data_IF_490815287713
#
_entry.id   IF_490815287713
#
_cell.length_a   1.000
_cell.length_b   1.000
_cell.length_c   1.000
_cell.angle_alpha   90.00
_cell.angle_beta   90.00
_cell.angle_gamma   90.00
#
_symmetry.space_group_name_H-M   'P 1'
#
loop_
_entity.id
_entity.type
_entity.pdbx_description
1 polymer ?
#
# COMPACT_ATOMS: atom_id res chain seq x y z
N UNK A 1 4.09 -2.79 11.57
CA UNK A 1 3.44 -2.86 12.80
C UNK A 1 1.91 -2.76 12.65
N UNK A 2 0.88 -3.26 13.08
CA UNK A 2 -0.56 -3.15 12.35
C UNK A 2 -0.78 -2.42 13.29
N UNK A 3 -1.93 -1.18 12.62
CA UNK A 3 -2.83 -0.98 13.45
C UNK A 3 -3.80 -1.45 14.45
N UNK A 4 -4.13 -2.25 14.34
CA UNK A 4 -4.64 -3.76 14.99
C UNK A 4 -3.86 -4.02 16.03
N UNK A 5 -2.90 -3.72 16.27
CA UNK A 5 -1.72 -4.37 17.26
C UNK A 5 -2.20 -3.08 18.58
N UNK A 6 -2.80 -1.90 18.27
CA UNK A 6 -2.98 -0.95 19.25
C UNK A 6 -3.50 -1.19 20.62
N UNK A 7 -3.27 -1.09 21.84
CA UNK A 7 -3.72 -1.37 22.85
C UNK A 7 -4.24 -0.36 23.49
N UNK A 8 -4.77 -0.70 24.44
CA UNK A 8 -5.06 0.73 25.18
C UNK A 8 -4.25 1.49 26.10
N UNK A 9 -4.38 3.13 26.32
CA UNK A 9 -3.41 3.33 26.59
C UNK A 9 -2.11 3.54 25.42
N UNK A 10 -1.96 2.94 24.95
CA UNK A 10 -1.38 3.50 23.68
C UNK A 10 -1.47 4.98 23.13
N UNK A 11 -0.82 5.90 22.62
CA UNK A 11 -0.97 7.33 22.43
C UNK A 11 -0.24 7.28 20.93
N UNK A 12 -1.51 8.09 20.24
CA UNK A 12 -1.56 8.72 19.44
C UNK A 12 -1.52 10.35 18.82
N UNK A 13 -0.47 10.77 18.55
CA UNK A 13 -0.62 12.38 17.81
C UNK A 13 -0.69 12.01 16.29
N UNK A 14 -1.12 12.84 15.47
CA UNK A 14 -1.34 13.17 14.21
C UNK A 14 -1.56 14.62 14.00
N UNK A 15 -0.17 14.98 12.91
CA UNK A 15 -0.42 16.35 12.31
C UNK A 15 -1.45 15.97 11.11
N UNK A 16 -2.68 16.93 10.64
CA UNK A 16 -3.28 16.22 9.70
C UNK A 16 -3.58 17.93 8.89
N UNK A 17 -3.89 17.72 7.33
CA UNK A 17 -4.30 18.99 6.67
C UNK A 17 -5.73 18.72 7.28
N UNK A 18 -6.34 20.06 7.43
CA UNK A 18 -7.49 20.37 7.54
C UNK A 18 -8.23 21.32 6.32
N UNK A 19 -9.08 21.24 5.98
CA UNK A 19 -9.70 22.27 4.74
C UNK A 19 -11.15 22.48 5.34
N UNK A 20 -11.10 24.05 5.15
CA UNK A 20 -12.02 24.88 5.47
C UNK A 20 -12.55 25.41 4.52
N UNK A 21 -14.09 25.76 4.36
CA UNK A 21 -14.93 26.32 2.93
C UNK A 21 -15.17 27.12 4.37
N UNK A 22 -14.83 28.82 3.53
CA UNK A 22 -15.62 29.90 4.32
C UNK A 22 -15.02 30.31 5.40
N UNK A 23 -13.83 29.85 6.46
CA UNK A 23 -13.73 29.60 7.48
C UNK A 23 -14.11 28.57 8.76
N UNK A 24 -15.09 27.56 7.54
CA UNK A 24 -15.55 26.41 8.39
C UNK A 24 -15.03 25.66 8.33
N UNK A 25 -14.77 24.68 9.09
CA UNK A 25 -14.29 23.09 9.14
C UNK A 25 -15.33 22.28 7.73
N UNK A 26 -14.71 21.96 7.02
CA UNK A 26 -15.56 21.06 6.24
C UNK A 26 -14.71 19.59 6.41
N UNK A 27 -13.60 18.98 6.02
CA UNK A 27 -12.98 17.72 6.37
C UNK A 27 -11.41 17.75 6.74
N UNK A 28 -10.97 16.26 7.10
CA UNK A 28 -9.48 16.72 6.86
C UNK A 28 -8.72 16.25 5.07
N UNK A 29 -7.60 16.52 5.15
CA UNK A 29 -7.24 15.70 3.54
C UNK A 29 -6.14 15.24 3.37
N UNK A 30 -5.58 15.03 4.67
CA UNK A 30 -4.70 14.15 4.80
C UNK A 30 -3.83 14.09 6.14
N UNK A 31 -3.20 13.05 6.34
CA UNK A 31 -2.37 12.83 7.24
C UNK A 31 -0.56 13.55 6.95
N UNK A 32 0.12 14.35 7.76
CA UNK A 32 1.30 14.74 7.36
C UNK A 32 2.27 14.29 8.20
N UNK A 33 2.01 14.01 9.53
CA UNK A 33 2.85 13.35 10.22
C UNK A 33 1.97 12.59 11.58
N UNK A 34 2.75 11.55 12.03
CA UNK A 34 1.92 10.15 12.72
C UNK A 34 3.03 9.92 14.24
N UNK A 35 2.81 10.29 15.12
CA UNK A 35 3.71 9.29 16.23
C UNK A 35 2.74 8.34 17.11
N UNK A 36 3.21 7.54 17.62
CA UNK A 36 2.94 6.04 18.11
C UNK A 36 3.43 6.22 19.02
N UNK A 37 3.07 5.94 20.78
CA UNK A 37 4.31 5.69 21.64
C UNK A 37 2.93 4.42 22.35
N UNK A 38 3.91 3.28 22.38
CA UNK A 38 3.64 2.56 23.20
C UNK A 38 3.09 2.50 24.53
N UNK A 39 1.88 2.07 25.04
CA UNK A 39 2.21 1.77 26.71
C UNK A 39 2.99 1.29 27.16
N UNK A 40 3.50 0.31 26.74
CA UNK A 40 4.77 -0.74 27.24
C UNK A 40 6.11 -0.44 26.77
N UNK A 41 6.22 0.56 25.97
CA UNK A 41 7.44 1.07 25.45
C UNK A 41 7.22 2.86 25.14
N UNK A 42 6.95 3.54 25.92
CA UNK A 42 7.21 4.80 25.65
C UNK A 42 8.20 5.84 25.26
N UNK A 43 9.23 5.44 25.68
CA UNK A 43 10.77 6.27 25.34
C UNK A 43 11.06 5.96 23.74
N UNK A 44 10.00 5.34 22.94
CA UNK A 44 10.41 4.34 21.67
C UNK A 44 9.63 4.97 21.01
N UNK A 45 9.00 6.28 20.84
CA UNK A 45 8.13 6.76 19.48
C UNK A 45 8.22 5.94 17.98
N UNK A 46 7.54 5.63 17.42
CA UNK A 46 7.50 4.79 16.11
C UNK A 46 6.62 6.69 15.11
N UNK A 47 7.68 7.73 15.00
CA UNK A 47 7.35 8.22 13.69
C UNK A 47 7.47 8.29 12.44
N UNK A 48 6.28 8.66 11.37
CA UNK A 48 5.55 8.85 10.10
C UNK A 48 5.73 10.36 9.60
N UNK A 49 6.47 10.57 8.60
CA UNK A 49 6.34 12.10 8.36
C UNK A 49 6.24 11.62 6.71
N UNK A 50 5.14 12.73 6.08
CA UNK A 50 4.87 12.60 4.56
C UNK A 50 5.60 13.07 3.91
N UNK A 51 6.08 13.01 3.20
CA UNK A 51 7.77 13.96 2.30
C UNK A 51 7.00 14.07 0.90
N UNK A 52 7.08 15.68 0.40
CA UNK A 52 6.58 15.74 -1.24
C UNK A 52 7.82 16.47 -1.36
N UNK A 53 8.41 15.41 -1.89
CA UNK A 53 9.77 15.54 -2.84
C UNK A 53 9.43 16.53 -4.18
N UNK A 54 10.79 16.27 -4.77
CA UNK A 54 10.81 16.59 -6.55
C UNK A 54 9.91 15.40 -6.96
N UNK A 55 10.95 14.42 -6.77
CA UNK A 55 11.04 12.87 -6.97
C UNK A 55 10.46 12.29 -6.69
N UNK A 56 10.30 11.97 -4.86
CA UNK A 56 10.14 10.83 -4.37
C UNK A 56 8.62 11.82 -3.29
N UNK A 57 7.73 10.79 -3.58
CA UNK A 57 6.53 11.23 -2.08
C UNK A 57 6.27 9.80 -1.54
N UNK A 58 5.15 10.17 -0.36
CA UNK A 58 5.61 9.25 0.67
C UNK A 58 5.58 9.66 2.02
N UNK A 59 5.36 8.40 3.43
CA UNK A 59 5.34 8.09 4.22
C UNK A 59 6.94 7.72 4.23
N UNK A 60 7.43 8.58 5.38
CA UNK A 60 9.01 7.88 6.06
C UNK A 60 9.26 7.82 7.14
N UNK A 61 9.67 7.08 7.74
CA UNK A 61 10.39 7.25 9.00
C UNK A 61 11.30 7.74 9.48
N UNK A 62 12.02 8.04 10.78
CA UNK A 62 13.27 8.48 11.39
C UNK A 62 14.62 8.35 10.76
N UNK A 63 14.86 7.40 10.22
CA UNK A 63 15.71 6.61 9.13
C UNK A 63 15.39 7.30 7.76
N UNK A 64 14.49 8.05 7.12
CA UNK A 64 14.02 7.88 5.72
C UNK A 64 13.61 6.85 5.22
N UNK A 65 13.26 5.82 5.81
CA UNK A 65 12.96 4.48 5.06
C UNK A 65 11.54 4.52 5.18
N UNK A 66 11.17 4.64 4.06
CA UNK A 66 8.93 4.66 3.66
C UNK A 66 8.71 3.04 3.33
N UNK A 67 8.27 2.52 4.48
CA UNK A 67 7.67 1.05 4.36
C UNK A 67 6.56 1.31 3.05
N UNK A 68 7.07 0.50 2.38
CA UNK A 68 5.88 0.27 1.01
C UNK A 68 5.47 -0.90 1.12
N UNK A 69 3.97 -1.02 0.87
CA UNK A 69 3.04 -1.82 0.51
C UNK A 69 2.92 -2.07 -0.98
N UNK A 70 3.49 -2.99 -1.46
CA UNK A 70 2.74 -2.86 -2.85
C UNK A 70 3.44 -4.00 -3.71
N UNK A 71 2.76 -4.75 -3.01
CA UNK A 71 2.79 -6.43 -3.75
C UNK A 71 2.66 -6.67 -5.22
N UNK A 72 3.24 -7.01 -6.09
CA UNK A 72 3.40 -7.41 -7.38
C UNK A 72 1.80 -7.04 -7.58
N UNK A 73 1.56 -7.05 -9.12
CA UNK A 73 0.26 -7.74 -9.66
C UNK A 73 0.72 -8.56 -10.59
N UNK A 74 0.24 -9.77 -11.34
CA UNK A 74 0.13 -10.48 -12.78
C UNK A 74 -0.03 -9.25 -13.64
N UNK A 75 1.35 -8.77 -14.10
CA UNK A 75 1.19 -8.27 -15.75
C UNK A 75 0.34 -8.16 -16.66
N UNK A 76 -0.19 -9.36 -17.16
CA UNK A 76 -1.38 -9.78 -17.71
C UNK A 76 -2.48 -10.38 -17.03
N UNK A 77 -3.58 -9.68 -16.90
CA UNK A 77 -4.90 -10.03 -16.42
C UNK A 77 -4.99 -11.59 -16.71
N UNK A 78 -5.67 -12.45 -15.77
CA UNK A 78 -6.02 -13.62 -16.14
C UNK A 78 -5.35 -14.70 -16.91
N UNK A 79 -4.09 -14.00 -17.45
CA UNK A 79 -3.11 -14.87 -18.50
C UNK A 79 -2.54 -16.54 -17.76
N UNK A 80 -3.02 -17.39 -18.31
CA UNK A 80 -2.35 -18.32 -17.42
C UNK A 80 -0.89 -18.82 -17.92
N UNK A 81 0.30 -19.37 -16.67
CA UNK A 81 1.19 -19.18 -16.87
C UNK A 81 1.45 -20.54 -18.00
N UNK A 82 2.41 -20.16 -18.67
CA UNK A 82 2.93 -21.63 -20.09
C UNK A 82 3.96 -22.36 -19.59
N UNK A 83 5.04 -21.13 -19.12
CA UNK A 83 6.06 -21.85 -18.64
C UNK A 83 6.29 -21.20 -17.50
N UNK A 84 7.51 -22.07 -16.45
CA UNK A 84 8.16 -21.46 -15.30
C UNK A 84 9.10 -21.30 -15.28
N UNK A 85 9.81 -20.01 -13.99
CA UNK A 85 11.39 -20.58 -13.85
C UNK A 85 11.62 -21.44 -13.85
N UNK A 86 12.91 -21.75 -14.69
CA UNK A 86 13.26 -22.87 -14.23
C UNK A 86 15.00 -22.83 -14.66
N UNK A 87 15.99 -21.88 -13.87
CA UNK A 87 17.46 -22.32 -14.38
C UNK A 87 18.14 -23.71 -14.39
N UNK A 88 17.39 -24.37 -14.47
CA UNK A 88 18.26 -26.12 -14.77
C UNK A 88 16.91 -26.56 -15.99
N UNK A 89 16.30 -25.92 -16.75
CA UNK A 89 15.59 -27.05 -18.23
C UNK A 89 16.45 -27.53 -18.60
N UNK A 90 16.23 -28.61 -18.72
CA UNK A 90 16.81 -29.58 -19.65
C UNK A 90 16.22 -29.73 -21.30
N UNK A 91 16.99 -29.33 -22.16
CA UNK A 91 16.30 -29.09 -23.79
C UNK A 91 16.15 -30.96 -23.76
N UNK A 92 15.13 -31.14 -24.52
CA UNK A 92 14.82 -32.80 -24.11
C UNK A 92 16.22 -33.30 -25.56
N UNK A 93 15.91 -32.27 -26.59
CA UNK A 93 16.58 -33.53 -27.53
C UNK A 93 18.34 -33.00 -27.47
N UNK A 94 18.28 -31.79 -26.93
CA UNK A 94 20.05 -31.68 -27.09
C UNK A 94 20.70 -32.25 -25.44
N UNK A 95 19.87 -32.30 -24.73
CA UNK A 95 20.51 -32.97 -22.78
C UNK A 95 21.93 -31.81 -22.85
N UNK A 96 21.00 -30.14 -23.47
CA UNK A 96 21.80 -29.43 -22.28
C UNK A 96 20.86 -28.61 -21.79
N UNK A 97 21.55 -28.08 -20.77
CA UNK A 97 20.78 -26.64 -19.62
C UNK A 97 20.46 -25.97 -20.32
N UNK A 98 19.31 -25.29 -20.70
CA UNK A 98 18.57 -24.05 -21.40
C UNK A 98 17.96 -23.16 -20.46
N UNK A 99 18.57 -22.40 -19.56
CA UNK A 99 17.94 -22.36 -18.40
C UNK A 99 16.35 -21.23 -18.80
N UNK A 100 15.43 -21.20 -18.28
CA UNK A 100 14.36 -20.38 -18.65
C UNK A 100 14.38 -19.34 -17.22
N UNK A 101 14.72 -18.19 -17.62
CA UNK A 101 15.53 -16.85 -17.00
C UNK A 101 14.15 -15.77 -16.88
N UNK A 102 12.63 -16.46 -16.45
CA UNK A 102 11.18 -15.48 -16.62
C UNK A 102 10.17 -16.56 -16.29
N UNK A 103 9.15 -16.25 -16.55
CA UNK A 103 7.92 -16.67 -16.55
C UNK A 103 7.00 -16.65 -17.27
N UNK A 104 6.37 -17.62 -18.60
CA UNK A 104 5.67 -17.48 -19.44
C UNK A 104 4.08 -17.22 -19.24
N UNK A 105 3.16 -16.09 -19.47
CA UNK A 105 2.04 -15.93 -19.71
C UNK A 105 1.82 -15.96 -21.14
N UNK A 106 0.51 -16.82 -20.69
CA UNK A 106 -0.08 -17.30 -22.68
C UNK A 106 -1.25 -15.97 -22.67
N UNK A 107 -1.19 -15.25 -24.04
CA UNK A 107 -2.13 -14.69 -24.22
C UNK A 107 -2.17 -14.15 -25.42
N UNK A 108 -3.39 -13.42 -26.14
CA UNK A 108 -3.48 -13.58 -27.56
C UNK A 108 -2.77 -12.04 -27.70
N UNK A 109 -1.98 -12.44 -29.04
CA UNK A 109 -1.39 -10.79 -29.17
C UNK A 109 -2.33 -9.76 -29.35
N UNK A 110 -1.44 -8.76 -28.52
CA UNK A 110 -2.51 -7.26 -28.42
C UNK A 110 -3.11 -7.39 -27.19
N UNK A 111 -2.94 -8.16 -26.56
CA UNK A 111 -3.40 -8.43 -25.05
C UNK A 111 -2.43 -7.06 -24.34
N UNK A 112 -3.58 -6.31 -23.38
CA UNK A 112 -2.44 -5.22 -22.43
C UNK A 112 -1.94 -5.89 -21.39
N UNK A 113 -0.53 -5.61 -21.36
CA UNK A 113 0.47 -5.34 -20.38
C UNK A 113 0.34 -4.09 -19.71
N UNK A 114 0.40 -4.83 -18.09
CA UNK A 114 0.35 -3.31 -17.08
C UNK A 114 2.10 -4.07 -16.20
N UNK A 115 2.45 -2.72 -16.15
CA UNK A 115 3.47 -3.01 -14.89
C UNK A 115 3.29 -3.60 -13.82
N UNK A 116 4.02 -4.77 -13.35
CA UNK A 116 4.13 -5.58 -12.06
C UNK A 116 3.69 -4.61 -10.81
N UNK A 117 4.62 -3.45 -10.89
CA UNK A 117 4.46 -2.37 -9.63
C UNK A 117 5.06 -1.39 -9.82
N UNK A 118 4.92 0.25 -9.08
CA UNK A 118 5.79 1.21 -9.70
C UNK A 118 6.72 1.15 -9.36
N UNK A 119 7.45 1.93 -10.37
CA UNK A 119 8.94 1.96 -10.54
C UNK A 119 9.07 3.26 -11.97
N UNK A 120 10.33 3.20 -12.31
CA UNK A 120 11.04 3.84 -13.42
C UNK A 120 11.23 3.16 -14.63
N UNK A 121 10.63 3.42 -15.51
CA UNK A 121 11.16 2.45 -17.40
C UNK A 121 12.65 3.08 -17.29
N UNK A 122 13.57 1.73 -17.25
CA UNK A 122 14.74 1.94 -17.75
C UNK A 122 14.98 1.56 -19.03
N UNK A 123 14.16 0.87 -19.42
CA UNK A 123 14.75 0.42 -21.07
C UNK A 123 13.66 0.88 -21.68
N UNK A 124 13.21 0.79 -22.88
CA UNK A 124 11.65 0.21 -24.16
C UNK A 124 12.37 0.34 -25.23
N UNK A 125 12.60 -0.43 -26.14
CA UNK A 125 12.70 -0.96 -27.60
C UNK A 125 12.93 -2.24 -27.59
N UNK A 126 13.68 -2.57 -29.03
CA UNK A 126 14.52 -4.25 -29.56
C UNK A 126 15.48 -4.52 -28.69
N UNK A 127 15.33 -5.72 -28.33
CA UNK A 127 16.27 -6.20 -27.11
C UNK A 127 16.65 -7.86 -28.04
N UNK A 128 17.37 -7.91 -29.43
CA UNK A 128 17.37 -9.33 -29.94
C UNK A 128 16.63 -10.78 -29.75
N UNK A 129 16.96 -11.93 -28.91
CA UNK A 129 16.13 -12.68 -29.13
C UNK A 129 14.93 -12.25 -28.42
N UNK A 130 14.77 -11.20 -27.15
CA UNK A 130 13.27 -10.53 -26.23
C UNK A 130 12.88 -9.69 -27.27
N UNK A 131 13.09 -9.59 -28.51
CA UNK A 131 12.24 -9.00 -29.28
C UNK A 131 11.70 -7.27 -28.43
N UNK A 132 10.50 -7.08 -28.74
CA UNK A 132 10.21 -5.73 -28.25
C UNK A 132 10.32 -6.04 -26.67
N UNK A 133 11.11 -4.70 -26.21
CA UNK A 133 11.12 -5.47 -24.32
C UNK A 133 10.75 -3.62 -23.70
N UNK A 134 10.10 -4.24 -22.99
CA UNK A 134 10.42 -2.61 -21.85
C UNK A 134 10.81 -3.38 -20.43
N UNK A 135 12.13 -2.86 -19.57
CA UNK A 135 12.52 -2.82 -18.55
C UNK A 135 12.11 -1.26 -17.74
N UNK A 136 11.47 -1.51 -16.38
CA UNK A 136 10.95 -1.09 -15.26
C UNK A 136 12.19 -1.04 -14.26
N UNK A 137 12.54 -0.47 -13.32
CA UNK A 137 13.83 -0.81 -12.34
C UNK A 137 12.51 0.05 -10.83
N UNK A 138 12.58 -1.11 -10.07
CA UNK A 138 12.24 -0.75 -8.86
C UNK A 138 12.99 -0.50 -7.59
N UNK A 139 12.64 0.04 -6.45
CA UNK A 139 13.31 0.01 -5.15
C UNK A 139 13.91 -1.73 -5.15
N UNK A 140 14.51 -1.30 -4.12
CA UNK A 140 15.31 -1.93 -3.62
C UNK A 140 16.50 -3.06 -4.61
N UNK A 141 16.46 -2.73 -6.19
CA UNK A 141 17.47 -2.77 -6.70
C UNK A 141 17.03 -4.38 -7.52
N UNK A 142 15.66 -3.93 -7.84
CA UNK A 142 14.62 -5.39 -8.44
C UNK A 142 14.26 -4.61 -10.02
N UNK A 143 14.60 -4.96 -10.56
CA UNK A 143 14.37 -4.88 -12.21
C UNK A 143 13.13 -5.84 -12.67
N UNK A 144 11.98 -5.28 -12.83
CA UNK A 144 10.98 -6.28 -14.04
C UNK A 144 11.46 -5.77 -15.82
N UNK A 145 11.39 -6.92 -16.58
CA UNK A 145 11.38 -6.97 -17.94
C UNK A 145 9.73 -7.57 -18.49
N UNK A 146 9.63 -6.78 -19.63
CA UNK A 146 8.68 -7.44 -20.45
C UNK A 146 8.68 -7.29 -21.83
N UNK A 147 9.05 -9.09 -22.11
CA UNK A 147 9.81 -9.68 -23.57
C UNK A 147 8.35 -9.77 -24.64
N UNK A 148 8.94 -10.19 -25.81
CA UNK A 148 8.05 -10.15 -27.01
C UNK A 148 6.80 -9.38 -27.28
N UNK A 149 6.88 -8.22 -26.52
CA UNK A 149 5.90 -6.95 -27.32
C UNK A 149 5.31 -6.93 -28.41
N UNK A 150 4.05 -7.13 -28.98
CA UNK A 150 4.17 -6.74 -30.23
C UNK A 150 3.87 -5.33 -30.61
N UNK A 151 3.92 -4.30 -29.60
CA UNK A 151 4.07 -3.00 -29.40
C UNK A 151 3.98 -2.23 -28.11
N UNK A 152 4.72 -1.18 -27.67
CA UNK A 152 4.75 -0.39 -26.97
C UNK A 152 3.55 0.17 -26.45
N UNK A 153 2.93 0.52 -24.93
CA UNK A 153 2.66 1.74 -25.13
C UNK A 153 2.35 3.31 -25.10
N UNK A 154 1.30 3.93 -26.14
CA UNK A 154 1.65 5.22 -26.82
C UNK A 154 2.05 6.21 -25.49
N UNK A 155 3.31 7.02 -25.76
CA UNK A 155 3.91 7.96 -25.16
C UNK A 155 5.01 7.56 -24.27
N UNK A 156 5.08 6.02 -24.26
CA UNK A 156 5.60 5.37 -23.05
C UNK A 156 7.32 5.95 -23.33
N UNK A 157 8.28 6.34 -22.46
CA UNK A 157 9.68 6.73 -22.33
C UNK A 157 10.73 6.08 -21.51
N UNK A 158 12.05 5.71 -21.84
CA UNK A 158 12.73 5.93 -20.85
C UNK A 158 12.57 6.86 -19.80
N UNK A 159 12.44 6.98 -18.57
CA UNK A 159 12.74 7.44 -17.21
C UNK A 159 11.55 7.82 -16.86
N UNK A 160 10.00 7.56 -17.35
CA UNK A 160 8.79 7.81 -17.20
C UNK A 160 8.69 6.70 -15.75
N UNK A 161 7.91 7.02 -15.27
CA UNK A 161 7.63 6.63 -13.37
C UNK A 161 5.83 6.03 -13.95
N UNK A 162 6.36 4.77 -13.98
CA UNK A 162 4.98 4.26 -13.80
C UNK A 162 4.18 3.42 -12.23
N UNK A 163 2.79 3.24 -12.16
CA UNK A 163 2.36 2.57 -11.38
C UNK A 163 1.68 1.54 -11.45
N UNK A 164 1.58 0.73 -10.39
CA UNK A 164 1.10 -0.87 -10.65
C UNK A 164 -0.17 -1.11 -12.14
N UNK A 165 -0.22 -1.74 -12.68
CA UNK A 165 -0.90 -2.11 -13.45
C UNK A 165 -1.35 -1.03 -14.39
N UNK A 166 -0.51 0.08 -15.07
CA UNK A 166 -0.34 1.00 -15.56
C UNK A 166 0.59 0.33 -17.23
N UNK A 167 -0.24 0.48 -18.12
CA UNK A 167 0.03 -0.40 -19.25
C UNK A 167 1.36 0.40 -19.70
N UNK A 168 2.23 -1.16 -19.97
CA UNK A 168 3.36 -0.90 -20.36
C UNK A 168 3.90 -1.04 -22.05
N UNK A 169 2.60 -2.10 -22.79
CA UNK A 169 2.38 -2.80 -24.30
C UNK A 169 1.45 -3.68 -24.21
N UNK A 170 2.04 -4.34 -24.93
CA UNK A 170 0.76 -5.15 -26.14
C UNK A 170 1.67 -6.64 -26.01
N UNK A 171 1.17 -7.51 -25.16
CA UNK A 171 1.13 -9.27 -25.65
C UNK A 171 1.76 -9.06 -27.05
N UNK A 172 2.40 -10.03 -27.81
CA UNK A 172 3.08 -10.44 -29.00
C UNK A 172 3.99 -11.87 -29.18
N UNK A 173 4.59 -11.41 -30.27
CA UNK A 173 5.62 -13.22 -30.59
C UNK A 173 6.90 -12.47 -31.20
N UNK A 174 6.96 -11.39 -31.24
CA UNK A 174 8.64 -10.82 -31.47
C UNK A 174 9.95 -11.06 -30.90
N UNK A 175 10.92 -11.02 -31.61
CA UNK A 175 12.25 -11.98 -31.25
C UNK A 175 12.01 -13.34 -31.18
N UNK A 176 12.52 -14.35 -30.54
CA UNK A 176 12.95 -15.70 -30.43
C UNK A 176 11.45 -16.45 -29.59
N UNK A 177 10.54 -16.01 -30.26
CA UNK A 177 9.20 -17.00 -29.64
C UNK A 177 8.67 -17.82 -30.33
N UNK A 178 8.21 -18.78 -30.20
CA UNK A 178 7.29 -20.01 -30.39
C UNK A 178 5.57 -19.55 -30.82
N UNK A 179 5.41 -18.90 -30.19
CA UNK A 179 3.85 -17.96 -30.22
C UNK A 179 3.45 -17.15 -29.34
N UNK A 180 2.15 -16.35 -29.75
CA UNK A 180 1.75 -15.18 -28.75
C UNK A 180 1.75 -15.17 -26.90
N UNK A 181 2.71 -14.40 -26.48
CA UNK A 181 2.98 -15.13 -24.68
C UNK A 181 3.54 -13.58 -24.27
N UNK A 182 3.66 -13.33 -23.02
CA UNK A 182 4.59 -12.29 -22.28
C UNK A 182 5.79 -13.29 -21.51
N UNK A 183 7.09 -13.01 -21.97
CA UNK A 183 8.04 -13.78 -21.26
C UNK A 183 8.43 -12.17 -20.27
N UNK A 184 7.89 -13.00 -19.06
CA UNK A 184 8.12 -11.96 -17.73
C UNK A 184 9.26 -12.45 -17.24
N UNK A 185 10.44 -11.43 -16.52
CA UNK A 185 11.37 -11.48 -16.12
C UNK A 185 11.54 -10.66 -14.11
N UNK A 186 11.94 -11.25 -13.59
CA UNK A 186 12.57 -10.59 -12.20
C UNK A 186 13.79 -10.81 -12.17
N UNK A 187 14.84 -9.46 -11.85
CA UNK A 187 16.34 -9.75 -11.50
C UNK A 187 15.75 -8.97 -9.78
N UNK A 188 17.38 -9.27 -9.32
CA UNK A 188 17.66 -8.57 -7.93
C UNK A 188 19.31 -8.43 -8.11
N UNK A 189 19.54 -6.86 -7.70
CA UNK A 189 20.95 -6.72 -8.27
C UNK A 189 21.65 -7.26 -9.44
N UNK A 190 21.39 -7.94 -10.22
CA UNK A 190 21.81 -8.30 -11.69
C UNK A 190 21.18 -9.76 -12.03
N UNK A 191 21.05 -10.70 -10.97
CA UNK A 191 20.40 -12.01 -11.07
C UNK A 191 18.75 -12.27 -11.19
N UNK A 192 18.88 -13.21 -12.25
CA UNK A 192 17.43 -13.27 -12.45
C UNK A 192 16.84 -14.51 -11.39
N UNK A 193 15.37 -14.17 -10.90
CA UNK A 193 14.98 -14.95 -9.87
C UNK A 193 13.82 -15.46 -10.76
N UNK A 194 12.97 -16.33 -9.51
CA UNK A 194 11.15 -16.73 -9.99
C UNK A 194 10.42 -15.30 -9.80
N UNK A 195 10.02 -15.13 -10.56
CA UNK A 195 8.97 -14.17 -10.53
C UNK A 195 7.92 -14.23 -10.35
N UNK A 196 7.07 -15.41 -9.14
CA UNK A 196 6.34 -16.10 -8.83
C UNK A 196 6.18 -15.67 -7.33
N UNK A 197 7.73 -15.61 -7.03
CA UNK A 197 8.51 -15.20 -5.94
C UNK A 197 8.16 -13.60 -5.67
N UNK A 198 8.08 -13.01 -6.26
CA UNK A 198 8.10 -11.81 -6.54
C UNK A 198 7.67 -10.80 -5.08
N UNK A 199 8.40 -10.43 -4.38
CA UNK A 199 7.64 -9.59 -3.25
C UNK A 199 8.60 -8.03 -3.53
N UNK A 200 7.78 -7.26 -3.32
CA UNK A 200 8.09 -5.56 -3.78
C UNK A 200 7.78 -5.37 -2.27
N UNK A 201 7.42 -5.84 -1.14
CA UNK A 201 7.10 -5.09 0.14
C UNK A 201 8.54 -5.13 0.62
N UNK A 202 8.90 -3.99 1.88
CA UNK A 202 9.91 -3.34 1.59
C UNK A 202 10.18 -2.24 2.20
N UNK A 203 11.36 -1.87 2.60
CA UNK A 203 11.91 -0.37 2.96
C UNK A 203 12.31 0.46 1.61
N UNK A 204 11.59 1.65 1.31
CA UNK A 204 12.94 2.36 0.49
C UNK A 204 13.44 3.47 0.90
N UNK A 205 14.22 3.49 1.12
CA UNK A 205 15.53 4.50 1.84
C UNK A 205 15.36 5.80 0.88
N UNK A 206 15.05 7.67 1.30
CA UNK A 206 15.43 8.10 0.75
C UNK A 206 16.34 8.51 0.06
N UNK A 207 16.34 9.17 -1.52
CA UNK A 207 17.27 9.08 -2.34
C UNK A 207 18.14 9.99 -1.46
N UNK A 208 20.06 10.43 -1.63
CA UNK A 208 20.74 11.07 -1.30
C UNK A 208 20.05 12.65 -1.59
N UNK A 209 19.65 13.01 -2.81
CA UNK A 209 19.62 14.50 -3.34
C UNK A 209 18.12 14.86 -2.96
N UNK A 210 17.86 13.92 -2.00
CA UNK A 210 15.85 14.38 -0.79
C UNK A 210 16.26 14.97 0.19
N UNK A 211 17.75 13.88 0.85
CA UNK A 211 17.70 13.94 2.43
C UNK A 211 17.54 15.24 2.89
N UNK A 212 18.33 16.18 2.28
CA UNK A 212 18.14 17.31 2.83
C UNK A 212 17.01 18.29 3.33
N UNK A 213 16.15 18.06 2.54
CA UNK A 213 14.77 18.36 2.08
C UNK A 213 13.92 17.78 3.00
N UNK A 214 14.40 16.32 2.82
CA UNK A 214 13.84 15.42 3.99
C UNK A 214 13.97 15.91 5.11
N UNK A 215 15.15 16.06 5.31
CA UNK A 215 15.62 16.71 7.07
C UNK A 215 14.42 17.76 7.89
N UNK A 216 14.41 18.87 7.07
CA UNK A 216 13.75 19.83 7.27
C UNK A 216 12.30 19.70 7.05
N UNK A 217 11.46 19.06 6.55
CA UNK A 217 10.56 18.46 6.91
C UNK A 217 10.20 17.42 8.44
N UNK A 218 11.05 16.75 8.40
CA UNK A 218 11.20 15.87 9.45
C UNK A 218 11.33 16.77 11.01
N UNK A 219 11.85 17.84 10.71
CA UNK A 219 12.44 18.65 11.79
C UNK A 219 10.77 19.47 12.12
N UNK A 220 10.34 20.32 11.01
CA UNK A 220 8.84 20.96 10.78
C UNK A 220 7.83 20.08 11.89
N UNK A 221 7.90 18.56 11.62
CA UNK A 221 6.89 18.01 12.00
C UNK A 221 6.97 17.32 13.19
N UNK A 222 8.27 17.26 13.91
CA UNK A 222 8.64 16.66 14.78
C UNK A 222 8.01 18.06 16.02
N UNK A 223 8.99 19.27 15.41
CA UNK A 223 8.29 20.73 16.56
C UNK A 223 6.48 20.21 16.50
N UNK A 224 6.19 20.28 15.57
CA UNK A 224 4.56 20.30 15.39
C UNK A 224 3.43 19.13 16.76
N UNK A 225 4.93 17.87 15.99
CA UNK A 225 3.74 16.31 17.37
C UNK A 225 4.57 17.00 18.05
N UNK A 226 5.42 17.58 18.58
CA UNK A 226 6.10 17.83 20.50
C UNK A 226 5.22 18.67 20.95
N UNK A 227 4.45 19.95 19.74
CA UNK A 227 3.88 20.92 20.76
C UNK A 227 2.53 20.29 21.02
N UNK A 228 1.83 18.98 20.69
CA UNK A 228 0.76 18.49 20.87
C UNK A 228 1.15 17.62 22.38
N UNK A 229 0.63 18.43 23.45
CA UNK A 229 0.30 17.57 24.66
C UNK A 229 0.32 16.47 24.58
N UNK A 230 0.62 15.38 25.73
CA UNK A 230 -0.15 14.12 25.67
C UNK A 230 -0.79 13.79 26.47
N UNK A 231 -2.21 13.38 26.49
CA UNK A 231 -2.90 12.83 27.22
C UNK A 231 -2.78 12.71 28.41
N UNK A 232 -3.16 12.83 29.56
CA UNK A 232 -3.05 12.24 30.72
C UNK A 232 -3.22 10.63 30.95
N UNK A 233 -1.94 10.24 31.38
CA UNK A 233 -2.11 8.64 31.29
C UNK A 233 -3.42 8.17 32.17
N UNK A 234 -4.01 7.10 31.47
CA UNK A 234 -5.73 6.45 31.74
C UNK A 234 -5.30 6.02 32.76
N UNK A 235 -6.50 5.82 33.80
CA UNK A 235 -6.20 5.12 35.43
C UNK A 235 -6.21 4.02 34.60
N UNK A 236 -5.23 3.24 35.70
CA UNK A 236 -4.91 1.77 35.43
C UNK A 236 -6.80 0.89 36.19
N UNK A 237 -6.91 0.41 35.22
CA UNK A 237 -8.22 -0.94 36.16
C UNK A 237 -7.43 -1.50 37.22
N UNK A 238 -8.31 -1.29 38.56
CA UNK A 238 -8.20 -2.09 39.18
C UNK A 238 -7.88 -3.66 38.94
N UNK A 239 -7.15 -3.99 39.44
CA UNK A 239 -6.81 -5.57 39.27
C UNK A 239 -7.80 -6.28 39.71
N UNK A 240 -8.40 -6.96 38.50
CA UNK A 240 -9.31 -7.89 38.94
C UNK A 240 -8.96 -9.25 40.14
N UNK A 241 -9.14 -8.64 41.31
CA UNK A 241 -8.89 -9.81 41.91
C UNK A 241 -9.29 -11.07 41.17
N UNK A 242 -8.38 -11.71 41.57
CA UNK A 242 -8.94 -13.60 41.03
C UNK A 242 -10.25 -14.21 41.95
N UNK A 243 -10.89 -14.72 41.16
CA UNK A 243 -12.95 -14.83 42.11
C UNK A 243 -11.89 -15.89 42.93
N UNK A 244 -11.99 -15.72 44.34
CA UNK A 244 -12.08 -17.39 44.94
C UNK A 244 -13.11 -17.94 45.00
N UNK A 245 -12.68 -19.33 44.71
CA UNK A 245 -13.29 -20.34 44.72
C UNK A 245 -14.26 -20.49 45.62
N UNK A 246 -15.85 -20.92 44.98
CA UNK A 246 -16.88 -21.74 45.62
C UNK A 246 -17.43 -22.38 44.49
N UNK A 247 -17.90 -23.25 44.48
CA UNK A 247 -18.96 -24.58 44.19
C UNK A 247 -20.08 -24.26 43.82
N UNK A 248 -20.16 -24.95 42.95
CA UNK A 248 -21.67 -25.21 42.28
C UNK A 248 -22.82 -25.97 43.60
N UNK A 249 -23.83 -25.99 43.85
CA UNK A 249 -24.53 -26.81 42.63
C UNK A 249 -25.99 -26.53 41.96
N UNK A 250 -26.02 -26.54 41.43
CA UNK A 250 -27.81 -27.44 40.27
C UNK A 250 -28.89 -27.19 40.27
N UNK A 251 -29.14 -27.12 39.26
CA UNK A 251 -30.98 -27.67 39.01
C UNK A 251 -31.88 -26.28 38.66
N UNK A 252 -32.61 -26.58 37.53
CA UNK A 252 -34.38 -26.07 37.63
C UNK A 252 -34.67 -25.54 36.38
N UNK A 253 -35.35 -26.51 35.40
CA UNK A 253 -35.95 -25.73 34.01
C UNK A 253 -37.20 -25.28 34.12
N UNK A 254 -37.19 -24.84 32.86
CA UNK A 254 -38.69 -24.66 32.17
C UNK A 254 -38.61 -23.07 31.35
N UNK A 255 -38.54 -23.50 29.81
CA UNK A 255 -39.13 -23.34 28.88
C UNK A 255 -40.15 -21.27 28.93
N UNK A 256 -40.04 -21.12 27.58
CA UNK A 256 -41.28 -20.87 26.77
C UNK A 256 -40.74 -20.22 25.41
N UNK A 257 -40.84 -21.10 24.35
CA UNK A 257 -40.76 -20.36 22.98
C UNK A 257 -42.16 -19.54 22.33
N UNK A 258 -41.61 -18.73 21.28
CA UNK A 258 -42.15 -18.05 20.51
C UNK A 258 -41.52 -17.08 19.90
N UNK A 259 -41.31 -16.84 18.30
CA UNK A 259 -42.15 -17.12 17.32
C UNK A 259 -42.06 -15.60 16.64
N UNK A 260 -41.45 -15.34 15.54
CA UNK A 260 -41.38 -13.59 15.00
C UNK A 260 -43.28 -13.65 14.19
N UNK A 261 -42.85 -12.93 13.03
CA UNK A 261 -41.80 -12.14 12.51
C UNK A 261 -41.77 -10.72 12.08
N UNK A 262 -40.61 -10.40 11.08
CA UNK A 262 -41.00 -8.93 10.16
C UNK A 262 -42.16 -8.15 10.09
N UNK A 263 -42.20 -7.27 8.94
CA UNK A 263 -41.66 -6.69 7.86
C UNK A 263 -41.13 -5.56 7.51
N UNK A 264 -40.18 -5.72 5.99
CA UNK A 264 -39.70 -5.01 5.15
C UNK A 264 -39.93 -3.23 5.06
N UNK A 265 -39.33 -2.82 4.06
CA UNK A 265 -38.94 -1.23 3.73
C UNK A 265 -38.18 -1.08 2.74
N UNK A 266 -37.79 -0.65 1.83
CA UNK A 266 -36.44 -0.62 1.15
C UNK A 266 -36.38 0.80 0.68
N UNK A 267 -35.49 1.41 0.52
CA UNK A 267 -34.79 2.24 -1.03
C UNK A 267 -35.23 3.48 -1.33
N UNK A 268 -34.37 4.38 -1.78
CA UNK A 268 -33.39 4.48 -2.91
C UNK A 268 -32.44 5.48 -2.96
N UNK A 269 -31.82 5.90 -4.39
CA UNK A 269 -30.81 6.11 -4.67
C UNK A 269 -30.60 7.64 -5.33
N UNK A 270 -29.24 8.44 -5.94
CA UNK A 270 -29.17 9.08 -6.91
C UNK A 270 -27.91 9.89 -6.41
N UNK A 271 -27.42 10.70 -7.01
CA UNK A 271 -26.29 11.11 -8.15
C UNK A 271 -25.51 11.89 -7.99
N UNK A 272 -24.77 11.89 -9.70
CA UNK A 272 -23.30 12.47 -10.07
C UNK A 272 -23.63 13.81 -10.34
N UNK A 273 -22.49 15.05 -9.89
CA UNK A 273 -22.25 15.80 -11.51
C UNK A 273 -20.77 15.53 -11.56
N UNK A 274 -20.14 16.08 -12.90
CA UNK A 274 -19.12 16.37 -13.74
C UNK A 274 -18.50 17.95 -13.53
N UNK A 275 -17.58 18.00 -13.74
CA UNK A 275 -16.29 19.73 -14.14
C UNK A 275 -15.44 19.56 -13.42
N UNK A 276 -14.34 20.30 -15.11
CA UNK A 276 -13.45 19.94 -15.68
C UNK A 276 -11.85 20.99 -14.61
N UNK A 277 -11.05 20.43 -14.93
CA UNK A 277 -9.79 21.13 -13.98
C UNK A 277 -9.15 22.73 -13.86
N UNK A 278 -9.25 23.51 -13.18
CA UNK A 278 -8.57 24.84 -12.75
C UNK A 278 -7.32 24.48 -12.10
N UNK A 279 -6.23 25.39 -12.93
CA UNK A 279 -4.89 25.48 -11.70
C UNK A 279 -4.41 25.33 -10.79
N UNK A 280 -4.08 24.64 -10.05
CA UNK A 280 -3.93 24.71 -8.40
C UNK A 280 -2.19 26.01 -8.49
N UNK A 281 -3.06 26.50 -7.44
CA UNK A 281 -1.53 27.15 -6.82
C UNK A 281 -0.74 26.31 -5.55
N UNK A 282 0.63 26.98 -5.26
CA UNK A 282 1.60 26.81 -4.83
C UNK A 282 1.20 26.72 -2.89
N UNK A 283 1.12 25.28 -2.52
CA UNK A 283 0.03 25.37 -0.86
C UNK A 283 1.35 25.87 0.18
N UNK A 284 0.72 26.73 0.70
CA UNK A 284 1.28 27.91 1.86
C UNK A 284 1.04 26.89 2.79
N UNK A 285 2.55 27.10 3.47
CA UNK A 285 3.03 26.90 4.73
C UNK A 285 1.64 26.56 5.84
N UNK A 286 1.61 25.53 6.42
CA UNK A 286 0.17 25.37 7.54
C UNK A 286 0.74 25.63 8.92
N UNK A 287 -0.24 26.50 9.62
CA UNK A 287 -0.07 27.36 10.70
C UNK A 287 -0.07 26.43 11.67
N UNK A 288 0.44 26.61 12.51
CA UNK A 288 0.53 25.75 13.91
C UNK A 288 -1.45 26.23 14.78
N UNK A 289 -2.35 25.40 14.81
CA UNK A 289 -3.39 25.21 15.14
C UNK A 289 -4.08 24.13 15.33
N UNK A 290 -4.29 23.39 14.82
CA UNK A 290 -4.91 21.77 14.66
C UNK A 290 -4.60 20.70 14.65
N UNK A 291 -3.94 20.72 15.83
CA UNK A 291 -3.32 19.14 16.01
C UNK A 291 -4.84 18.21 16.46
N UNK A 292 -5.14 17.28 16.28
CA UNK A 292 -6.86 16.68 16.48
C UNK A 292 -6.43 15.43 17.37
N UNK A 293 -6.98 15.02 18.27
CA UNK A 293 -6.70 13.75 19.55
C UNK A 293 -7.30 13.14 18.64
N UNK A 294 -7.28 11.71 18.13
CA UNK A 294 -8.06 10.77 18.20
C UNK A 294 -7.89 9.85 18.99
N UNK A 295 -8.73 9.59 19.47
CA UNK A 295 -9.15 9.10 20.99
C UNK A 295 -9.99 7.61 20.74
N UNK A 296 -9.60 6.66 21.54
CA UNK A 296 -10.59 5.07 21.58
C UNK A 296 -11.66 5.21 20.40
N UNK A 297 -12.51 6.18 20.79
CA UNK A 297 -13.83 6.51 20.61
C UNK A 297 -13.40 6.55 18.53
N UNK A 298 -12.54 7.57 18.21
CA UNK A 298 -12.46 7.86 16.90
C UNK A 298 -11.99 6.92 16.07
N UNK A 299 -11.23 6.11 16.55
CA UNK A 299 -10.30 5.05 16.30
C UNK A 299 -11.77 3.75 15.93
N UNK A 300 -12.56 3.73 16.76
CA UNK A 300 -13.24 2.32 16.69
C UNK A 300 -14.09 2.84 15.47
N UNK A 301 -14.79 4.04 15.40
CA UNK A 301 -15.70 5.07 14.51
C UNK A 301 -14.79 4.76 13.11
N UNK A 302 -13.50 4.88 12.86
CA UNK A 302 -12.62 4.49 11.84
C UNK A 302 -13.03 3.37 11.18
N UNK A 303 -12.57 2.39 12.05
CA UNK A 303 -12.71 1.13 11.72
C UNK A 303 -14.05 0.56 11.54
N UNK A 304 -15.24 0.93 11.44
CA UNK A 304 -16.73 0.76 11.05
C UNK A 304 -17.49 -0.23 12.27
N UNK A 305 -17.15 0.46 12.98
CA UNK A 305 -17.86 -0.04 14.61
C UNK A 305 -19.15 0.91 15.02
N UNK A 306 -20.29 0.38 14.12
CA UNK A 306 -21.53 0.84 14.52
C UNK A 306 -21.99 1.03 16.55
N UNK A 307 -21.78 2.62 16.31
CA UNK A 307 -22.32 2.82 17.54
C UNK A 307 -23.48 2.97 18.25
N UNK A 308 -24.67 1.87 18.80
CA UNK A 308 -25.62 1.41 19.46
C UNK A 308 -25.67 0.52 20.72
N UNK A 309 -25.99 1.04 21.55
CA UNK A 309 -25.99 -0.01 22.71
C UNK A 309 -26.23 1.33 24.16
N UNK A 310 -26.93 1.88 24.23
CA UNK A 310 -27.23 2.64 25.33
C UNK A 310 -28.19 1.89 25.94
N UNK A 311 -28.44 1.88 27.44
CA UNK A 311 -29.63 0.88 28.24
C UNK A 311 -30.19 2.02 29.36
N UNK A 312 -31.84 1.54 29.33
CA UNK A 312 -32.81 1.93 29.92
C UNK A 312 -34.01 2.55 29.40
N UNK A 313 -35.06 2.28 29.25
CA UNK A 313 -35.93 1.54 29.94
C UNK A 313 -36.69 -0.18 29.40
#
# INVERSE_FOLDING_TARGET
MSLDDLERGDVVRVVAQEITVLGEFSRYAGIEALEIRRANDKDKPFRLYYHRGQSERGYYDDKGRSPYEGGWRKPVKDAPITSRFNPKRLHPVLKKVMPHTGTDFGAPTGAPVGASSYGTVSFIGPAGPSGNLVKIDHPGGIETGYAHLSRFAEGLKVGDKVKRLQLVGYVGSTGRSTGPHLHFTAKKNGEFFDAETLNLDGMRVIGKDERDAFAKVKQQYDELLDSVALPAPLPTKPAVAAPADSTDPAEGDDEFASGGPEPTGAAPAAAAPTGAPAKTPEPAAPKAGNAVYLTDKDLLKAQGASDDGEVSE
#
